data_IF_701093266899
#
_entry.id   IF_701093266899
#
_cell.length_a   1.000
_cell.length_b   1.000
_cell.length_c   1.000
_cell.angle_alpha   90.00
_cell.angle_beta   90.00
_cell.angle_gamma   90.00
#
_symmetry.space_group_name_H-M   'P 1'
#
loop_
_entity.id
_entity.type
_entity.pdbx_description
1 polymer ?
#
# COMPACT_ATOMS: atom_id res chain seq x y z
N UNK A 1 33.84 5.01 -3.06
CA UNK A 1 32.36 5.15 -4.03
C UNK A 1 31.94 5.62 -2.80
N UNK A 2 30.31 6.05 -3.31
CA UNK A 2 29.29 6.91 -2.29
C UNK A 2 28.05 6.10 -2.98
N UNK A 3 27.63 5.81 -1.89
CA UNK A 3 26.30 5.58 -2.26
C UNK A 3 24.99 4.52 -1.06
N UNK A 4 23.67 4.79 -1.48
CA UNK A 4 22.93 4.06 0.18
C UNK A 4 22.83 2.58 0.30
N UNK A 5 23.09 2.73 1.15
CA UNK A 5 22.92 1.32 2.24
C UNK A 5 21.36 0.75 1.63
N UNK A 6 21.42 -0.83 1.56
CA UNK A 6 20.15 -1.02 1.94
C UNK A 6 20.45 -2.14 1.94
N UNK A 7 19.61 -2.67 3.36
CA UNK A 7 20.03 -3.88 4.12
C UNK A 7 18.65 -4.71 3.55
N UNK A 8 19.21 -6.40 3.77
CA UNK A 8 18.22 -7.28 3.69
C UNK A 8 17.23 -7.43 4.46
N UNK A 9 15.86 -7.64 3.91
CA UNK A 9 14.80 -7.62 5.23
C UNK A 9 14.53 -8.33 5.85
N UNK A 10 15.78 -9.68 5.76
CA UNK A 10 15.35 -10.73 6.94
C UNK A 10 16.91 -11.00 7.46
N UNK A 11 17.65 -9.94 7.02
CA UNK A 11 18.90 -10.43 7.38
C UNK A 11 19.83 -8.80 7.99
N UNK A 12 20.47 -8.71 9.13
CA UNK A 12 21.41 -7.33 8.59
C UNK A 12 22.51 -7.83 8.68
N UNK A 13 23.13 -9.06 8.17
CA UNK A 13 24.17 -9.69 7.66
C UNK A 13 24.38 -9.41 6.34
N UNK A 14 23.52 -8.88 5.75
CA UNK A 14 23.85 -8.66 4.06
C UNK A 14 23.09 -7.09 3.54
N UNK A 15 23.65 -6.59 2.84
CA UNK A 15 23.11 -5.58 2.45
C UNK A 15 23.87 -5.14 1.24
N UNK A 16 23.78 -4.60 0.46
CA UNK A 16 24.16 -3.70 -0.87
C UNK A 16 23.64 -2.40 -1.14
N UNK A 17 24.98 -2.07 -1.90
CA UNK A 17 25.12 -0.22 -2.27
C UNK A 17 25.32 -0.90 -3.72
N UNK A 18 24.47 0.45 -4.06
CA UNK A 18 24.88 0.93 -5.90
C UNK A 18 25.13 1.94 -6.04
N UNK A 19 26.58 1.89 -6.92
CA UNK A 19 26.86 3.01 -7.38
C UNK A 19 27.34 2.99 -9.12
N UNK A 20 26.66 4.17 -9.98
CA UNK A 20 27.13 4.34 -10.87
C UNK A 20 26.49 2.90 -11.79
N UNK A 21 25.21 2.62 -11.50
CA UNK A 21 24.41 1.36 -12.54
C UNK A 21 25.26 -0.35 -12.16
N UNK A 22 26.46 -0.17 -10.62
CA UNK A 22 26.82 -1.60 -10.17
C UNK A 22 26.08 -1.60 -8.61
N UNK A 23 25.86 -2.60 -8.37
CA UNK A 23 25.59 -3.33 -7.11
C UNK A 23 26.61 -3.85 -6.62
N UNK A 24 27.16 -3.68 -4.92
CA UNK A 24 28.04 -4.36 -4.17
C UNK A 24 27.83 -4.63 -3.14
N UNK A 25 28.03 -5.70 -2.61
CA UNK A 25 27.56 -6.68 -1.77
C UNK A 25 28.48 -6.27 -0.57
N UNK A 26 27.81 -6.07 1.05
CA UNK A 26 28.48 -5.92 1.92
C UNK A 26 27.62 -7.06 3.08
N UNK A 27 29.19 -7.91 3.05
CA UNK A 27 28.74 -9.19 4.05
C UNK A 27 29.06 -9.23 5.53
N UNK A 28 28.17 -9.15 5.85
CA UNK A 28 28.59 -9.15 7.85
C UNK A 28 28.45 -7.60 8.70
N UNK A 29 28.38 -7.49 9.75
CA UNK A 29 28.22 -6.51 10.53
C UNK A 29 30.01 -5.57 10.52
N UNK A 30 30.78 -6.36 10.54
CA UNK A 30 32.16 -5.86 10.20
C UNK A 30 32.33 -4.21 9.08
N UNK A 31 31.92 -5.43 7.79
CA UNK A 31 31.80 -4.67 6.84
C UNK A 31 30.77 -3.50 6.60
N UNK A 32 29.75 -3.99 7.12
CA UNK A 32 28.69 -3.00 7.42
C UNK A 32 29.44 -1.71 8.14
N UNK A 33 30.45 -1.82 8.88
CA UNK A 33 30.64 -0.62 9.74
C UNK A 33 29.78 0.02 10.26
N UNK A 34 29.24 -0.50 11.11
CA UNK A 34 28.16 0.09 12.20
C UNK A 34 26.95 0.87 11.20
N UNK A 35 26.71 1.00 9.67
CA UNK A 35 25.76 1.64 8.62
C UNK A 35 24.60 0.94 9.30
N UNK A 36 23.40 1.37 9.33
CA UNK A 36 22.00 1.14 9.07
C UNK A 36 21.55 1.19 8.22
N UNK A 37 20.19 0.37 7.50
CA UNK A 37 19.27 1.15 6.53
C UNK A 37 19.06 2.03 6.56
N UNK A 38 19.41 2.67 4.89
CA UNK A 38 18.69 3.79 4.40
C UNK A 38 19.84 4.62 4.75
N UNK A 39 21.24 4.17 5.30
CA UNK A 39 22.42 5.58 5.19
C UNK A 39 22.96 5.61 4.20
N UNK A 40 23.90 7.01 3.91
CA UNK A 40 24.55 7.33 2.91
C UNK A 40 25.85 7.15 3.21
N UNK A 41 26.65 5.81 2.63
CA UNK A 41 27.74 5.83 3.48
C UNK A 41 29.03 5.99 1.97
N UNK A 42 30.36 5.99 2.38
CA UNK A 42 31.29 5.67 1.66
C UNK A 42 31.79 4.12 1.98
N UNK A 43 32.21 3.71 0.77
CA UNK A 43 32.96 2.17 0.75
C UNK A 43 34.02 2.07 0.05
N UNK A 44 34.64 1.21 0.04
CA UNK A 44 35.67 0.19 -0.81
C UNK A 44 35.06 -0.67 -1.17
N UNK A 45 35.80 -0.97 -2.57
CA UNK A 45 35.41 -2.62 -2.96
C UNK A 45 36.62 -3.92 -2.30
N UNK A 46 36.47 -4.62 -1.71
CA UNK A 46 37.41 -5.82 -1.00
C UNK A 46 38.28 -6.38 -2.64
N UNK A 47 39.79 -6.51 -2.92
CA UNK A 47 40.25 -7.11 -3.83
C UNK A 47 39.94 -8.33 -3.95
N UNK A 48 39.76 -9.33 -5.12
CA UNK A 48 39.66 -10.81 -5.22
C UNK A 48 38.48 -11.85 -4.01
N UNK A 49 36.98 -10.90 -3.97
CA UNK A 49 36.09 -11.12 -3.64
C UNK A 49 35.45 -12.48 -4.94
N UNK A 50 35.31 -12.09 -5.83
CA UNK A 50 34.38 -12.92 -6.68
C UNK A 50 34.01 -14.04 -6.72
N UNK A 51 34.57 -14.81 -5.81
CA UNK A 51 34.50 -16.46 -5.38
C UNK A 51 34.26 -17.02 -3.88
N UNK A 52 33.11 -16.63 -3.49
CA UNK A 52 32.12 -17.69 -2.71
C UNK A 52 30.89 -17.59 -3.05
N UNK A 53 30.13 -18.93 -2.80
CA UNK A 53 28.44 -19.23 -2.91
C UNK A 53 28.31 -18.55 -1.31
N UNK A 54 27.07 -18.15 -1.53
CA UNK A 54 26.47 -17.48 -0.06
C UNK A 54 26.30 -18.67 0.72
N UNK A 55 27.13 -18.55 2.16
CA UNK A 55 26.96 -19.62 3.14
C UNK A 55 25.53 -19.34 3.75
N UNK A 56 24.64 -19.62 4.05
CA UNK A 56 23.25 -19.39 5.16
C UNK A 56 24.54 -19.83 6.57
N UNK A 57 24.24 -19.17 7.35
CA UNK A 57 24.87 -19.02 9.03
C UNK A 57 23.48 -19.12 9.34
N UNK A 58 23.61 -20.79 9.50
CA UNK A 58 22.62 -21.12 10.55
C UNK A 58 22.28 -20.54 12.03
N UNK A 59 21.16 -20.41 11.92
CA UNK A 59 20.33 -20.12 13.48
C UNK A 59 20.44 -21.57 14.35
N UNK A 60 21.24 -22.02 15.15
CA UNK A 60 20.93 -22.94 15.69
C UNK A 60 21.83 -22.24 17.41
N UNK A 61 21.34 -22.57 18.05
CA UNK A 61 21.48 -22.02 19.32
C UNK A 61 21.59 -23.38 19.96
N UNK A 62 22.15 -24.25 19.95
CA UNK A 62 22.44 -25.26 21.04
C UNK A 62 20.75 -26.36 21.64
N UNK A 63 20.80 -27.41 21.15
CA UNK A 63 19.99 -28.27 21.69
C UNK A 63 20.83 -30.09 21.40
N UNK A 64 21.37 -30.93 22.45
CA UNK A 64 21.54 -31.93 22.74
C UNK A 64 21.76 -33.30 21.72
N UNK A 65 23.34 -34.22 21.47
CA UNK A 65 22.92 -35.23 21.23
C UNK A 65 22.23 -36.45 21.60
N UNK A 66 21.56 -37.15 20.84
CA UNK A 66 22.16 -38.79 21.38
C UNK A 66 20.96 -39.54 20.57
N UNK A 67 21.51 -40.11 19.61
CA UNK A 67 21.55 -41.58 19.05
C UNK A 67 19.80 -42.42 18.52
N UNK A 68 19.92 -42.86 17.31
CA UNK A 68 19.11 -44.14 17.08
C UNK A 68 19.43 -44.17 15.66
N UNK A 69 20.25 -45.48 15.67
CA UNK A 69 20.23 -46.10 13.60
C UNK A 69 18.70 -46.34 13.10
N UNK A 70 18.84 -46.67 11.93
CA UNK A 70 17.77 -47.42 11.11
C UNK A 70 18.23 -47.16 9.70
N UNK A 71 18.95 -48.27 9.00
CA UNK A 71 18.52 -48.73 7.21
C UNK A 71 18.55 -47.64 6.31
N UNK A 72 19.23 -47.98 5.14
CA UNK A 72 19.58 -47.40 4.02
C UNK A 72 18.40 -48.23 2.72
N UNK A 73 17.87 -47.57 2.08
CA UNK A 73 17.33 -47.89 0.89
C UNK A 73 17.72 -46.86 -0.81
N UNK A 74 18.59 -46.89 -1.52
CA UNK A 74 18.20 -46.65 -2.55
C UNK A 74 16.94 -46.59 -3.71
N UNK A 75 16.64 -45.72 -4.16
CA UNK A 75 16.39 -45.51 -5.44
C UNK A 75 16.46 -43.66 -6.09
N UNK A 76 16.94 -44.34 -6.90
CA UNK A 76 17.05 -42.75 -8.14
C UNK A 76 15.70 -42.38 -8.41
N UNK A 77 15.12 -41.23 -8.45
CA UNK A 77 14.75 -40.00 -9.49
C UNK A 77 15.34 -39.07 -9.76
N UNK A 78 16.08 -38.78 -10.92
CA UNK A 78 16.21 -37.72 -11.61
C UNK A 78 15.12 -36.73 -12.44
N UNK A 79 15.09 -35.91 -11.35
CA UNK A 79 14.11 -34.54 -12.10
C UNK A 79 15.15 -33.31 -12.35
N UNK A 80 15.16 -33.07 -14.09
CA UNK A 80 15.91 -31.83 -14.05
C UNK A 80 15.35 -30.73 -13.28
N UNK A 81 16.64 -30.23 -12.80
CA UNK A 81 15.79 -28.33 -12.35
C UNK A 81 16.01 -27.02 -13.58
N UNK A 82 15.52 -26.65 -13.64
CA UNK A 82 15.45 -25.28 -14.55
C UNK A 82 16.55 -24.78 -14.00
N UNK A 83 17.39 -24.17 -14.63
CA UNK A 83 18.71 -23.31 -14.31
C UNK A 83 18.24 -22.08 -14.44
N UNK A 84 18.08 -21.36 -13.31
CA UNK A 84 17.97 -19.63 -13.24
C UNK A 84 19.10 -18.99 -13.96
N UNK A 85 18.89 -17.50 -14.19
CA UNK A 85 19.91 -17.25 -14.91
C UNK A 85 21.28 -16.87 -14.15
N UNK A 86 22.32 -17.36 -14.26
CA UNK A 86 23.66 -17.08 -14.10
C UNK A 86 23.43 -15.66 -13.08
N UNK A 87 23.39 -14.84 -12.16
CA UNK A 87 23.66 -13.64 -11.83
C UNK A 87 24.61 -13.09 -11.52
N UNK A 88 25.54 -12.40 -12.43
CA UNK A 88 26.88 -11.41 -12.39
C UNK A 88 27.14 -11.74 -11.18
N UNK A 89 28.27 -12.09 -10.04
CA UNK A 89 28.77 -11.89 -9.25
C UNK A 89 29.20 -10.73 -8.53
N UNK A 90 28.12 -10.31 -7.74
CA UNK A 90 28.11 -9.07 -7.14
C UNK A 90 29.57 -8.69 -6.69
N UNK A 91 30.44 -8.06 -6.83
CA UNK A 91 31.63 -7.66 -5.90
C UNK A 91 31.60 -7.66 -4.27
N UNK A 92 32.69 -7.48 -3.40
CA UNK A 92 32.05 -7.58 -2.27
C UNK A 92 32.72 -6.00 -1.82
N UNK A 93 31.89 -5.51 -1.17
CA UNK A 93 32.90 -4.02 -0.42
C UNK A 93 32.23 -3.81 0.93
N UNK A 94 33.33 -2.62 1.62
CA UNK A 94 33.41 -2.31 2.78
C UNK A 94 32.74 -1.14 3.08
N UNK A 95 31.98 -1.13 4.07
CA UNK A 95 31.76 0.88 4.53
C UNK A 95 32.82 1.22 5.07
N UNK A 96 33.43 2.21 4.85
CA UNK A 96 34.97 3.33 5.67
C UNK A 96 34.36 4.08 6.13
N UNK A 97 32.55 5.01 5.64
CA UNK A 97 32.41 6.02 6.58
C UNK A 97 31.29 6.07 6.10
N UNK A 98 30.27 6.75 7.33
CA UNK A 98 28.53 6.85 7.02
C UNK A 98 28.52 8.50 6.87
N UNK A 99 28.36 9.09 6.13
CA UNK A 99 28.22 10.28 5.34
C UNK A 99 26.96 11.44 5.94
N UNK A 100 26.18 10.75 5.71
CA UNK A 100 24.72 11.08 6.03
C UNK A 100 23.62 9.84 6.93
N UNK A 101 23.57 9.68 8.48
CA UNK A 101 22.96 8.92 8.94
C UNK A 101 21.27 9.16 8.26
N UNK A 102 20.28 8.07 8.80
CA UNK A 102 18.91 8.18 8.59
C UNK A 102 18.30 8.17 9.86
N UNK A 103 17.89 9.34 10.38
CA UNK A 103 17.21 9.33 11.70
C UNK A 103 15.87 8.39 11.24
N UNK A 104 15.69 7.55 12.03
CA UNK A 104 14.65 6.72 12.02
C UNK A 104 14.02 6.21 13.17
N UNK A 105 12.87 5.78 13.54
CA UNK A 105 12.16 4.80 15.00
C UNK A 105 12.02 3.51 14.32
N UNK A 106 12.45 2.49 15.37
CA UNK A 106 12.14 1.21 15.24
C UNK A 106 11.11 0.20 16.14
N UNK A 107 10.09 -0.53 15.65
CA UNK A 107 9.33 -1.11 16.06
C UNK A 107 9.81 -2.38 16.45
N UNK A 108 9.90 -2.45 17.24
CA UNK A 108 9.99 -4.50 18.27
C UNK A 108 9.73 -4.59 18.98
N UNK A 109 10.60 -5.59 20.17
CA UNK A 109 9.54 -5.80 21.73
C UNK A 109 11.79 -6.01 22.43
N UNK A 110 11.48 -5.84 23.52
CA UNK A 110 12.19 -6.28 23.64
C UNK A 110 12.76 -8.10 24.56
N UNK A 111 13.88 -8.47 23.58
CA UNK A 111 14.18 -10.02 23.64
C UNK A 111 13.59 -10.81 25.49
N UNK A 112 13.05 -11.90 25.38
CA UNK A 112 12.97 -12.46 26.31
C UNK A 112 13.46 -13.34 26.17
N UNK A 113 14.83 -14.08 26.91
CA UNK A 113 15.23 -16.10 26.73
C UNK A 113 14.08 -16.49 27.83
N UNK A 114 14.07 -17.52 27.37
CA UNK A 114 12.86 -18.51 28.01
C UNK A 114 13.89 -19.55 28.85
N UNK A 115 13.70 -20.26 30.14
CA UNK A 115 14.65 -21.11 30.39
C UNK A 115 13.53 -21.87 30.70
N UNK A 116 14.06 -23.65 30.03
CA UNK A 116 13.17 -24.35 31.03
C UNK A 116 13.70 -24.99 32.10
N UNK A 117 13.00 -25.23 32.70
CA UNK A 117 13.51 -25.87 34.33
C UNK A 117 13.65 -27.70 34.30
N UNK A 118 14.35 -27.98 34.09
CA UNK A 118 14.79 -29.37 33.90
C UNK A 118 14.08 -30.09 34.89
N UNK A 119 13.65 -29.71 36.14
CA UNK A 119 12.93 -30.85 37.03
C UNK A 119 11.05 -30.84 36.86
N UNK A 120 10.56 -29.76 36.20
CA UNK A 120 9.39 -29.54 35.91
C UNK A 120 8.90 -29.27 34.56
N UNK A 121 9.56 -29.30 33.75
CA UNK A 121 9.57 -28.94 32.03
C UNK A 121 8.88 -27.87 31.83
N UNK A 122 8.44 -26.72 32.94
CA UNK A 122 8.07 -25.73 33.15
C UNK A 122 9.03 -24.72 32.34
N UNK A 123 8.69 -24.10 31.35
CA UNK A 123 8.92 -22.53 30.51
C UNK A 123 8.54 -21.56 31.09
N UNK A 124 9.98 -20.95 31.84
CA UNK A 124 9.70 -19.87 32.58
C UNK A 124 10.31 -18.57 31.53
N UNK A 125 9.83 -17.72 31.96
CA UNK A 125 10.54 -16.51 30.40
C UNK A 125 11.56 -15.56 31.91
N UNK A 126 12.72 -16.22 31.25
CA UNK A 126 14.22 -15.59 32.50
C UNK A 126 14.24 -14.29 31.13
N UNK A 127 13.74 -13.07 31.38
CA UNK A 127 14.17 -11.84 30.96
C UNK A 127 15.38 -11.56 31.57
N UNK A 128 16.55 -11.41 30.60
CA UNK A 128 18.14 -11.12 30.77
C UNK A 128 18.31 -10.34 31.59
N UNK A 129 17.97 -10.35 32.92
CA UNK A 129 17.63 -9.38 34.14
C UNK A 129 18.33 -10.02 35.22
N UNK A 130 20.18 -9.61 34.59
CA UNK A 130 21.43 -9.57 35.73
C UNK A 130 20.04 -8.32 36.61
N UNK A 131 19.89 -9.09 38.09
CA UNK A 131 19.27 -7.99 38.68
C UNK A 131 19.88 -7.02 39.40
N UNK A 132 21.20 -6.61 38.79
CA UNK A 132 21.97 -5.69 39.09
C UNK A 132 22.15 -4.73 37.82
N UNK A 133 21.72 -4.99 36.72
CA UNK A 133 21.74 -4.42 35.30
C UNK A 133 20.20 -4.18 35.03
N UNK A 134 20.25 -2.56 34.70
CA UNK A 134 19.07 -1.64 33.99
C UNK A 134 19.01 -1.70 32.66
N UNK A 135 19.77 -3.03 31.85
CA UNK A 135 19.46 -2.93 30.62
C UNK A 135 18.88 -4.40 29.38
N UNK A 136 18.40 -4.31 28.75
CA UNK A 136 18.19 -5.51 27.62
C UNK A 136 18.46 -4.94 26.32
N UNK A 137 18.09 -6.18 25.62
CA UNK A 137 18.22 -6.17 24.42
C UNK A 137 16.49 -5.96 23.38
N UNK A 138 16.76 -4.86 22.90
CA UNK A 138 15.71 -4.76 21.93
C UNK A 138 15.76 -5.41 20.42
N UNK A 139 14.56 -6.14 19.91
CA UNK A 139 14.47 -6.89 18.40
C UNK A 139 14.06 -6.21 18.04
N UNK A 140 14.29 -5.42 16.59
CA UNK A 140 13.31 -5.23 15.69
C UNK A 140 12.36 -5.87 15.01
N UNK A 141 11.24 -5.47 14.45
CA UNK A 141 10.34 -6.22 13.68
C UNK A 141 10.77 -6.58 12.51
N UNK A 142 11.76 -5.90 11.72
CA UNK A 142 12.30 -5.81 10.59
C UNK A 142 13.87 -6.45 10.91
N UNK A 143 14.12 -7.77 10.63
CA UNK A 143 15.43 -7.79 10.68
C UNK A 143 16.67 -7.68 10.38
N UNK A 144 16.61 -6.49 9.07
CA UNK A 144 17.51 -5.14 9.21
C UNK A 144 18.09 -4.60 9.73
N UNK A 145 17.70 -4.52 11.61
CA UNK A 145 19.04 -4.47 12.21
C UNK A 145 18.91 -5.26 13.45
N UNK A 146 20.36 -5.09 13.72
CA UNK A 146 20.61 -6.19 14.57
C UNK A 146 20.22 -5.61 16.18
N UNK A 147 20.18 -6.51 17.00
CA UNK A 147 19.87 -5.89 18.35
C UNK A 147 19.91 -4.91 19.11
N UNK A 148 19.64 -4.14 19.71
CA UNK A 148 20.00 -2.70 20.25
C UNK A 148 19.69 -2.87 21.35
N UNK A 149 20.80 -2.50 22.60
CA UNK A 149 21.02 -2.42 23.82
C UNK A 149 20.15 -1.03 24.38
N UNK A 150 19.33 -1.24 25.43
CA UNK A 150 18.45 -0.58 25.70
C UNK A 150 18.57 -0.17 27.75
N UNK A 151 19.01 0.97 27.78
CA UNK A 151 19.39 1.20 29.41
C UNK A 151 17.56 1.77 29.72
N UNK A 152 17.12 0.56 30.90
CA UNK A 152 16.10 1.00 31.25
C UNK A 152 16.10 0.76 32.95
N UNK A 153 15.18 2.23 33.44
CA UNK A 153 14.81 1.77 35.02
C UNK A 153 14.29 0.91 35.27
N UNK A 154 13.18 -0.12 34.51
CA UNK A 154 12.11 -1.06 34.74
C UNK A 154 12.48 -1.77 33.61
N UNK A 155 12.57 -3.04 33.43
CA UNK A 155 12.52 -3.87 32.11
C UNK A 155 11.41 -4.32 32.29
N UNK A 156 10.35 -4.47 33.28
CA UNK A 156 9.26 -5.52 33.53
C UNK A 156 8.23 -4.92 32.67
N UNK A 157 8.38 -3.37 33.02
CA UNK A 157 7.21 -2.41 32.04
C UNK A 157 6.86 -3.13 30.38
N UNK A 158 8.00 -3.12 29.87
CA UNK A 158 7.80 -3.34 28.13
C UNK A 158 8.17 -4.86 28.13
N UNK A 159 7.81 -5.69 29.02
CA UNK A 159 7.98 -7.27 28.95
C UNK A 159 6.51 -7.08 27.79
N UNK A 160 6.27 -8.15 26.73
CA UNK A 160 5.66 -8.62 25.77
C UNK A 160 4.71 -7.28 25.30
N UNK A 161 5.24 -6.35 25.04
CA UNK A 161 4.89 -5.12 24.70
C UNK A 161 5.46 -5.00 23.46
N UNK A 162 4.65 -3.94 22.46
CA UNK A 162 5.37 -3.39 20.84
C UNK A 162 5.81 -2.16 21.74
N UNK A 163 7.20 -1.81 21.35
CA UNK A 163 7.59 -0.54 21.88
C UNK A 163 8.62 -0.09 20.69
N UNK A 164 8.55 1.32 20.68
CA UNK A 164 9.31 2.20 19.79
C UNK A 164 10.70 2.48 20.40
N UNK A 165 11.98 2.15 19.30
CA UNK A 165 13.44 2.69 20.03
C UNK A 165 13.81 3.57 18.45
N UNK A 166 14.48 4.59 19.15
CA UNK A 166 15.83 5.55 18.53
C UNK A 166 17.02 4.90 19.22
N UNK A 167 17.96 4.83 17.97
CA UNK A 167 18.97 4.44 18.18
C UNK A 167 19.97 5.90 18.47
N UNK A 168 20.74 6.09 19.99
CA UNK A 168 21.45 7.35 20.28
C UNK A 168 22.97 7.04 19.78
N UNK A 169 23.49 5.77 19.83
CA UNK A 169 24.98 6.12 19.36
C UNK A 169 25.22 4.17 19.20
N UNK A 170 26.24 4.71 18.50
CA UNK A 170 27.07 2.96 18.41
C UNK A 170 28.38 3.32 18.50
N UNK A 171 28.83 2.82 19.84
CA UNK A 171 30.45 2.79 20.24
C UNK A 171 31.12 2.10 19.57
N UNK A 172 32.59 2.18 19.09
CA UNK A 172 33.06 1.25 17.75
C UNK A 172 33.56 0.17 18.85
N UNK A 173 33.73 -0.39 20.11
CA UNK A 173 34.24 -1.15 20.72
C UNK A 173 32.35 -2.37 20.76
N UNK A 174 31.98 -1.86 21.03
CA UNK A 174 30.27 -1.78 21.19
C UNK A 174 29.67 -2.84 20.44
N UNK A 175 29.64 -4.16 20.49
CA UNK A 175 28.62 -5.06 19.10
C UNK A 175 27.80 -4.20 18.74
N UNK A 176 27.06 -3.54 19.85
CA UNK A 176 25.26 -3.77 19.22
C UNK A 176 25.24 -2.07 19.44
N UNK A 177 24.20 -1.12 18.90
CA UNK A 177 23.65 0.18 19.11
C UNK A 177 23.09 0.58 20.22
N UNK A 178 23.62 1.23 20.94
CA UNK A 178 22.47 1.89 22.81
C UNK A 178 21.23 2.76 21.82
N UNK A 179 20.27 2.32 22.24
CA UNK A 179 18.82 3.03 21.98
C UNK A 179 18.46 3.40 22.98
N UNK A 180 17.43 3.82 23.02
CA UNK A 180 16.51 4.90 24.34
C UNK A 180 15.09 4.43 23.57
N UNK A 181 13.64 4.47 24.41
CA UNK A 181 12.30 3.69 24.51
C UNK A 181 11.73 5.14 23.88
N UNK A 182 11.41 5.47 23.26
CA UNK A 182 10.75 6.82 21.99
C UNK A 182 9.17 6.50 22.39
N UNK A 183 8.44 5.22 22.68
CA UNK A 183 6.85 5.33 22.62
C UNK A 183 6.63 3.77 22.96
N UNK A 184 5.37 3.24 23.63
CA UNK A 184 4.99 2.10 24.17
C UNK A 184 3.67 2.18 23.14
N UNK A 185 3.90 1.15 22.35
CA UNK A 185 2.47 0.92 21.37
C UNK A 185 1.50 -0.07 22.12
N UNK A 186 1.77 -0.99 22.77
CA UNK A 186 0.92 -1.97 23.70
C UNK A 186 1.22 -3.36 22.97
N UNK A 187 -0.08 -4.19 23.93
CA UNK A 187 0.77 -5.42 23.57
C UNK A 187 1.13 -6.47 22.22
N UNK A 188 1.76 -7.51 22.13
CA UNK A 188 2.21 -8.08 20.65
C UNK A 188 1.10 -8.79 20.74
N UNK A 189 0.83 -8.97 19.47
CA UNK A 189 -0.41 -9.51 18.98
C UNK A 189 -1.63 -8.81 18.91
N UNK A 190 -1.83 -7.94 19.72
CA UNK A 190 -2.92 -6.67 19.16
C UNK A 190 -3.33 -6.18 18.30
N UNK A 191 -4.35 -6.29 17.69
CA UNK A 191 -4.59 -6.09 16.21
C UNK A 191 -4.58 -4.55 15.72
N UNK A 192 -4.44 -4.11 16.68
CA UNK A 192 -4.66 -2.19 16.44
C UNK A 192 -2.86 -1.75 17.01
N UNK A 193 -2.65 -2.46 17.46
CA UNK A 193 -0.74 -2.55 17.74
C UNK A 193 -0.05 -3.06 16.53
N UNK A 194 -0.70 -3.96 16.00
CA UNK A 194 0.42 -4.43 14.98
C UNK A 194 0.14 -3.79 13.74
N UNK A 195 -0.86 -3.10 13.54
CA UNK A 195 -0.98 -2.33 12.38
C UNK A 195 -0.91 -0.76 13.00
N UNK A 196 -0.54 -0.68 13.75
CA UNK A 196 0.48 0.75 14.19
C UNK A 196 1.40 0.39 13.64
N UNK A 197 2.37 -0.66 14.38
CA UNK A 197 3.45 -0.77 13.87
C UNK A 197 3.98 -1.12 12.55
N UNK A 198 3.24 -1.80 11.53
CA UNK A 198 3.41 -1.90 10.11
C UNK A 198 3.09 -0.19 9.45
N UNK A 199 2.64 0.62 9.99
CA UNK A 199 2.62 1.74 9.74
C UNK A 199 3.41 3.01 9.77
N UNK A 200 4.31 2.43 11.21
CA UNK A 200 5.56 3.83 11.29
C UNK A 200 6.68 2.73 11.10
N UNK A 201 6.66 1.42 10.47
CA UNK A 201 7.88 0.57 10.21
C UNK A 201 7.80 0.72 8.33
N UNK A 202 6.48 1.70 7.69
CA UNK A 202 6.81 1.88 6.71
C UNK A 202 6.59 3.49 6.32
N UNK A 203 6.84 4.20 7.59
CA UNK A 203 7.17 5.43 7.29
C UNK A 203 5.45 6.34 6.81
N UNK A 204 4.66 5.80 7.16
CA UNK A 204 2.73 5.83 6.53
C UNK A 204 2.29 7.01 7.83
N UNK A 205 2.58 8.14 7.33
CA UNK A 205 1.60 9.12 7.67
C UNK A 205 -0.07 9.25 8.21
N UNK A 206 -0.33 8.25 9.18
CA UNK A 206 -1.74 8.04 9.55
C UNK A 206 -2.47 8.83 11.17
N UNK A 207 -1.65 9.59 11.50
CA UNK A 207 -2.51 10.55 12.40
C UNK A 207 -3.71 11.09 11.64
N UNK A 208 -4.83 11.69 12.34
CA UNK A 208 -6.17 11.94 12.04
C UNK A 208 -5.55 13.39 11.11
N UNK A 209 -6.22 13.85 10.38
CA UNK A 209 -6.13 15.00 9.35
C UNK A 209 -6.93 16.00 10.20
N UNK A 210 -6.39 16.64 11.47
CA UNK A 210 -7.68 17.39 12.40
C UNK A 210 -6.70 18.70 12.41
N UNK A 211 -5.88 19.02 11.82
CA UNK A 211 -4.74 20.57 11.56
C UNK A 211 -5.95 21.51 11.36
N UNK A 212 -6.74 22.40 12.33
CA UNK A 212 -7.25 23.22 11.71
C UNK A 212 -7.23 24.34 10.58
N UNK A 213 -6.11 24.64 10.36
CA UNK A 213 -5.65 25.75 8.95
C UNK A 213 -5.90 24.10 7.55
N UNK A 214 -5.85 22.99 7.83
CA UNK A 214 -6.28 22.50 6.64
C UNK A 214 -7.42 22.18 6.69
N UNK A 215 -8.44 22.07 7.81
CA UNK A 215 -9.52 21.89 8.07
C UNK A 215 -10.93 23.18 7.45
N UNK A 216 -9.80 24.80 7.59
CA UNK A 216 -10.26 25.65 7.19
C UNK A 216 -10.27 25.75 5.43
N UNK A 217 -9.59 25.29 4.97
CA UNK A 217 -9.41 25.05 3.22
C UNK A 217 -10.76 24.30 2.69
N UNK A 218 -11.55 23.69 3.63
CA UNK A 218 -12.56 22.91 3.16
C UNK A 218 -14.25 23.58 2.85
N UNK A 219 -14.85 23.88 2.15
CA UNK A 219 -16.21 24.25 1.40
C UNK A 219 -17.14 23.99 2.82
N UNK A 220 -18.13 25.09 3.33
CA UNK A 220 -19.01 24.94 3.77
C UNK A 220 -20.07 23.83 3.32
N UNK A 221 -20.70 23.47 4.64
CA UNK A 221 -22.02 22.25 3.90
C UNK A 221 -23.24 23.17 4.29
N UNK A 222 -24.31 22.81 3.46
CA UNK A 222 -24.13 22.13 2.26
C UNK A 222 -24.00 22.63 1.17
N UNK A 223 -22.36 21.93 0.33
CA UNK A 223 -22.48 22.31 -0.51
C UNK A 223 -23.09 21.81 -2.17
N UNK A 224 -22.89 22.64 -3.02
CA UNK A 224 -24.05 22.17 -4.39
C UNK A 224 -23.14 22.56 -5.55
N UNK A 225 -22.80 22.35 -6.64
CA UNK A 225 -22.48 23.14 -7.59
C UNK A 225 -22.38 24.33 -8.29
N UNK A 226 -21.74 25.30 -8.38
CA UNK A 226 -22.10 26.42 -8.85
C UNK A 226 -22.55 26.10 -10.75
N UNK A 227 -24.15 26.55 -11.14
CA UNK A 227 -24.21 25.92 -12.28
C UNK A 227 -24.07 27.55 -12.94
N UNK A 228 -23.13 28.27 -12.79
CA UNK A 228 -22.64 29.51 -13.84
C UNK A 228 -21.59 29.08 -14.48
N UNK A 229 -20.86 28.09 -14.32
CA UNK A 229 -19.76 26.83 -14.96
C UNK A 229 -19.93 26.13 -16.32
N UNK A 230 -21.36 26.20 -15.92
CA UNK A 230 -22.27 25.10 -16.89
C UNK A 230 -23.16 25.90 -17.41
N UNK A 231 -23.41 26.91 -17.32
CA UNK A 231 -24.50 27.78 -18.03
C UNK A 231 -23.08 28.98 -18.97
N UNK A 232 -21.98 28.91 -18.44
CA UNK A 232 -20.85 29.85 -19.54
C UNK A 232 -20.07 28.66 -20.45
N UNK A 233 -20.10 27.86 -20.29
CA UNK A 233 -19.16 26.49 -20.45
C UNK A 233 -18.04 26.11 -20.71
N UNK A 234 -17.79 26.75 -19.37
CA UNK A 234 -16.40 26.60 -18.69
C UNK A 234 -16.40 24.85 -17.89
N UNK A 235 -17.27 24.46 -17.96
CA UNK A 235 -18.29 23.16 -17.22
C UNK A 235 -19.30 22.04 -18.20
N UNK A 236 -19.03 21.56 -19.16
CA UNK A 236 -19.64 20.70 -19.89
C UNK A 236 -20.47 20.14 -19.24
N UNK A 237 -21.85 20.02 -19.35
CA UNK A 237 -22.76 19.88 -18.84
C UNK A 237 -23.21 18.38 -19.43
N UNK A 238 -23.04 17.17 -18.41
CA UNK A 238 -23.34 16.03 -18.40
C UNK A 238 -24.58 14.71 -17.33
N UNK A 239 -25.39 16.05 -17.17
CA UNK A 239 -26.20 14.91 -16.18
C UNK A 239 -27.11 14.35 -16.42
N UNK A 240 -27.35 14.68 -17.76
CA UNK A 240 -28.54 13.47 -18.53
C UNK A 240 -27.90 12.20 -19.17
N UNK A 241 -26.52 12.33 -19.51
CA UNK A 241 -25.74 10.77 -19.56
C UNK A 241 -26.32 9.75 -18.58
N UNK A 242 -26.36 8.61 -19.08
CA UNK A 242 -26.37 7.65 -18.28
C UNK A 242 -24.95 6.65 -17.52
N UNK A 243 -24.77 7.48 -16.74
CA UNK A 243 -23.54 7.31 -16.29
C UNK A 243 -23.80 6.31 -14.71
N UNK A 244 -22.55 5.44 -14.33
CA UNK A 244 -22.93 4.75 -13.43
C UNK A 244 -21.35 4.30 -12.57
N UNK A 245 -21.12 3.74 -11.62
CA UNK A 245 -19.57 3.74 -11.05
C UNK A 245 -20.25 2.18 -10.63
N UNK A 246 -19.09 1.88 -10.62
CA UNK A 246 -18.92 0.18 -10.57
C UNK A 246 -17.41 -0.36 -9.41
N UNK A 247 -17.99 -0.58 -8.52
CA UNK A 247 -17.47 -0.29 -7.07
C UNK A 247 -16.79 -1.53 -6.13
N UNK A 248 -16.26 -1.90 -5.31
CA UNK A 248 -16.15 -3.42 -4.44
C UNK A 248 -17.51 -3.31 -3.68
N UNK A 249 -17.82 -3.87 -2.21
CA UNK A 249 -18.33 -3.36 -1.67
C UNK A 249 -17.97 -2.71 -0.48
N UNK A 250 -18.88 -1.57 0.25
CA UNK A 250 -18.64 -0.70 0.93
C UNK A 250 -17.59 0.43 0.74
N UNK A 251 -17.33 0.91 -0.62
CA UNK A 251 -16.49 1.60 -0.99
C UNK A 251 -17.02 2.72 -1.32
N UNK A 252 -16.43 3.97 -0.71
CA UNK A 252 -16.97 5.21 -0.49
C UNK A 252 -16.55 6.20 -1.35
N UNK A 253 -15.19 6.43 -1.57
CA UNK A 253 -14.04 6.89 -2.38
C UNK A 253 -14.85 6.56 -3.56
N UNK A 254 -15.87 7.18 -4.72
CA UNK A 254 -15.73 6.47 -5.75
C UNK A 254 -15.26 7.96 -6.64
N UNK A 255 -14.12 7.51 -7.11
CA UNK A 255 -13.38 7.96 -7.99
C UNK A 255 -13.43 8.37 -9.70
N UNK A 256 -14.26 6.81 -9.81
CA UNK A 256 -14.70 7.25 -11.55
C UNK A 256 -16.03 6.47 -11.22
N UNK A 257 -16.50 6.93 -12.64
CA UNK A 257 -18.01 6.91 -13.84
C UNK A 257 -17.51 6.64 -14.72
N UNK A 258 -18.49 5.43 -15.07
CA UNK A 258 -18.28 5.57 -16.54
C UNK A 258 -19.92 5.34 -17.43
N UNK A 259 -19.79 5.88 -18.78
CA UNK A 259 -21.29 5.89 -19.73
C UNK A 259 -20.86 5.31 -21.13
N UNK A 260 -21.69 4.85 -21.51
CA UNK A 260 -21.44 4.40 -23.01
C UNK A 260 -22.85 4.55 -24.08
N UNK A 261 -22.97 5.12 -25.06
CA UNK A 261 -23.47 5.34 -25.88
C UNK A 261 -23.46 4.97 -27.29
N UNK A 262 -24.36 4.74 -27.83
CA UNK A 262 -24.32 4.82 -29.42
C UNK A 262 -24.53 6.08 -30.52
N UNK A 263 -23.30 6.09 -31.14
CA UNK A 263 -23.67 7.63 -32.08
C UNK A 263 -24.50 7.21 -32.66
N UNK A 264 -25.81 7.87 -32.89
CA UNK A 264 -26.81 7.42 -34.02
C UNK A 264 -26.51 8.65 -35.17
N UNK A 265 -26.99 8.29 -36.56
CA UNK A 265 -27.11 9.27 -37.61
C UNK A 265 -28.34 10.31 -37.78
N UNK A 266 -28.86 11.17 -38.11
CA UNK A 266 -29.80 12.22 -38.46
C UNK A 266 -31.35 11.45 -38.32
N UNK A 267 -31.00 10.23 -39.06
CA UNK A 267 -32.35 9.10 -39.05
C UNK A 267 -32.27 8.36 -37.88
N UNK A 268 -31.63 8.67 -37.00
CA UNK A 268 -31.57 7.03 -36.06
C UNK A 268 -30.70 6.01 -36.00
N UNK A 269 -30.43 5.95 -36.78
CA UNK A 269 -29.30 4.91 -36.85
C UNK A 269 -28.28 4.39 -36.40
N UNK A 270 -27.65 3.51 -35.96
CA UNK A 270 -25.86 3.32 -35.28
C UNK A 270 -25.83 3.57 -36.80
N UNK A 271 -24.39 4.59 -36.29
CA UNK A 271 -23.29 4.61 -37.16
C UNK A 271 -22.18 3.72 -37.17
N UNK A 272 -21.83 2.56 -36.49
CA UNK A 272 -21.02 2.04 -36.37
C UNK A 272 -19.96 2.63 -35.04
N UNK A 273 -20.27 3.88 -34.84
CA UNK A 273 -19.40 4.56 -33.99
C UNK A 273 -20.32 4.53 -32.69
N UNK A 274 -19.71 4.61 -31.12
CA UNK A 274 -20.01 4.77 -30.15
C UNK A 274 -19.24 5.69 -29.37
N UNK A 275 -19.92 6.63 -28.29
CA UNK A 275 -19.36 7.52 -27.03
C UNK A 275 -18.85 6.46 -26.24
N UNK A 276 -18.17 6.62 -25.31
CA UNK A 276 -17.24 6.15 -23.67
C UNK A 276 -16.99 7.61 -22.92
N UNK A 277 -17.46 7.45 -22.10
CA UNK A 277 -17.30 8.48 -20.96
C UNK A 277 -16.76 8.06 -20.05
N UNK A 278 -15.03 8.14 -19.67
CA UNK A 278 -14.40 8.09 -18.21
C UNK A 278 -14.65 9.00 -17.55
N UNK A 279 -15.55 9.16 -16.63
CA UNK A 279 -15.52 10.68 -15.82
C UNK A 279 -14.69 10.44 -14.17
N UNK A 280 -13.69 11.21 -14.30
CA UNK A 280 -12.88 10.83 -13.15
C UNK A 280 -13.17 12.56 -12.29
N UNK A 281 -13.18 11.86 -10.48
CA UNK A 281 -13.60 12.79 -9.54
C UNK A 281 -12.71 14.14 -9.50
N UNK A 282 -13.49 15.46 -10.09
CA UNK A 282 -12.73 16.83 -10.27
C UNK A 282 -12.23 17.26 -8.51
N UNK A 283 -11.16 16.56 -7.96
CA UNK A 283 -10.49 16.65 -6.66
C UNK A 283 -9.96 18.01 -7.04
N UNK A 284 -9.02 18.42 -7.79
CA UNK A 284 -8.46 19.73 -8.45
C UNK A 284 -9.12 20.95 -8.26
N UNK A 285 -10.55 20.83 -8.39
CA UNK A 285 -11.61 21.84 -7.81
C UNK A 285 -11.62 22.46 -6.33
N UNK A 286 -11.36 21.57 -5.99
CA UNK A 286 -11.15 21.99 -4.02
C UNK A 286 -10.21 21.79 -3.47
N UNK A 287 -8.72 21.14 -3.82
CA UNK A 287 -7.26 21.01 -3.62
C UNK A 287 -6.85 21.74 -4.48
N UNK A 288 -6.32 22.83 -4.56
CA UNK A 288 -5.35 24.04 -4.88
C UNK A 288 -4.19 23.89 -4.44
N UNK A 289 -2.76 23.96 -5.58
CA UNK A 289 -1.50 23.89 -5.28
C UNK A 289 -1.26 25.04 -4.56
N UNK A 290 -0.24 24.84 -3.62
CA UNK A 290 0.12 25.80 -2.46
C UNK A 290 -0.76 25.69 -1.07
N UNK A 291 -2.26 24.70 -0.94
CA UNK A 291 -2.54 24.90 0.19
C UNK A 291 -2.56 23.72 0.59
N UNK A 292 -2.64 24.27 2.43
CA UNK A 292 -2.47 23.00 3.49
C UNK A 292 -2.90 21.62 3.14
N UNK A 293 -4.30 21.56 2.81
CA UNK A 293 -4.55 20.49 1.92
C UNK A 293 -3.46 19.98 1.21
N UNK A 294 -3.02 20.44 -0.07
CA UNK A 294 -1.96 20.25 -1.07
C UNK A 294 -0.95 19.62 -0.26
N UNK A 295 -0.53 20.65 0.29
CA UNK A 295 0.83 20.22 1.25
C UNK A 295 0.91 19.10 1.92
N UNK A 296 -0.38 18.90 2.86
CA UNK A 296 -0.34 17.26 3.47
C UNK A 296 -0.93 16.12 2.43
N UNK A 297 -1.15 16.28 1.28
CA UNK A 297 -1.75 15.35 0.71
C UNK A 297 -0.37 14.99 -0.29
N UNK A 298 0.48 15.68 -0.24
CA UNK A 298 1.11 15.17 -1.07
C UNK A 298 2.48 14.83 -0.25
N UNK A 299 2.22 15.25 1.18
CA UNK A 299 3.27 14.37 2.45
C UNK A 299 2.76 12.91 2.41
N UNK A 300 1.35 12.35 1.95
CA UNK A 300 1.33 11.46 2.48
C UNK A 300 1.03 10.32 1.12
N UNK A 301 1.11 11.36 -0.35
CA UNK A 301 1.40 10.53 -1.55
C UNK A 301 0.03 9.86 -2.08
N UNK A 302 -0.31 8.61 -1.32
CA UNK A 302 -1.69 8.02 -1.44
C UNK A 302 -2.32 7.72 -0.38
N UNK A 303 -3.60 7.24 -0.71
CA UNK A 303 -4.19 6.72 0.45
C UNK A 303 -3.63 5.10 0.75
N UNK A 304 -4.17 4.78 2.03
CA UNK A 304 -3.03 3.45 2.25
C UNK A 304 -4.49 2.62 2.97
N UNK A 305 -4.53 1.63 2.41
CA UNK A 305 -5.71 0.13 2.41
C UNK A 305 -5.14 -0.69 3.54
N UNK A 306 -5.70 -1.05 4.43
CA UNK A 306 -5.21 -1.96 5.35
C UNK A 306 -6.32 -2.87 5.06
N UNK A 307 -6.11 -3.96 6.36
CA UNK A 307 -7.42 -5.20 5.96
C UNK A 307 -8.44 -4.25 6.97
N UNK A 308 -8.22 -3.78 8.15
CA UNK A 308 -9.55 -3.41 9.06
C UNK A 308 -9.50 -1.53 8.82
N UNK A 309 -8.59 -0.95 8.23
CA UNK A 309 -8.93 0.34 8.33
C UNK A 309 -8.52 0.88 6.96
N UNK A 310 -8.63 2.28 6.29
CA UNK A 310 -8.23 3.45 5.58
C UNK A 310 -7.27 4.79 6.21
N UNK A 311 -5.93 4.70 5.42
CA UNK A 311 -5.53 5.90 6.04
C UNK A 311 -5.53 6.89 5.03
N UNK A 312 -6.67 7.85 4.93
CA UNK A 312 -6.95 8.99 3.96
C UNK A 312 -5.64 9.66 3.60
N UNK A 313 -5.41 10.05 2.23
CA UNK A 313 -4.84 10.84 1.82
C UNK A 313 -5.58 12.21 2.04
N UNK A 314 -6.78 12.79 1.81
CA UNK A 314 -7.62 13.93 2.12
C UNK A 314 -8.68 13.58 2.96
N UNK A 315 -9.25 14.55 3.73
CA UNK A 315 -10.01 14.75 5.07
C UNK A 315 -11.48 14.16 4.07
N UNK A 316 -11.93 12.94 5.42
CA UNK A 316 -13.32 12.07 4.91
C UNK A 316 -14.24 13.49 3.77
N UNK A 317 -14.38 14.70 4.23
CA UNK A 317 -15.30 15.74 3.58
C UNK A 317 -14.94 15.37 2.02
N UNK A 318 -13.72 15.66 1.41
CA UNK A 318 -13.51 15.88 0.37
C UNK A 318 -13.76 14.43 -0.34
N UNK A 319 -13.03 13.20 0.15
CA UNK A 319 -12.92 11.99 0.06
C UNK A 319 -14.41 11.29 -0.27
N UNK A 320 -15.14 11.20 0.95
CA UNK A 320 -16.44 9.68 0.81
C UNK A 320 -17.58 11.08 0.36
N UNK A 321 -17.31 12.60 0.17
CA UNK A 321 -18.91 13.53 0.19
C UNK A 321 -18.97 14.29 -1.24
N UNK A 322 -17.90 15.19 -1.28
CA UNK A 322 -17.62 16.63 -2.07
C UNK A 322 -16.75 15.91 -3.44
N UNK A 323 -16.03 15.01 -3.22
CA UNK A 323 -15.39 14.85 -4.56
C UNK A 323 -15.79 12.74 -4.89
N UNK A 324 -16.18 12.29 -4.09
CA UNK A 324 -16.81 10.90 -4.48
C UNK A 324 -18.30 10.85 -5.37
N UNK A 325 -17.97 10.53 -6.56
CA UNK A 325 -19.52 10.30 -7.65
C UNK A 325 -20.69 9.26 -7.43
N UNK A 326 -20.86 9.78 -6.34
CA UNK A 326 -22.07 8.90 -5.83
C UNK A 326 -23.11 8.90 -6.38
N UNK A 327 -24.27 7.92 -6.45
CA UNK A 327 -24.98 7.86 -7.32
C UNK A 327 -26.49 8.94 -7.07
N UNK A 328 -27.06 9.30 -7.89
CA UNK A 328 -28.44 10.66 -8.02
C UNK A 328 -28.19 11.72 -7.46
N UNK A 329 -26.24 11.89 -6.73
CA UNK A 329 -26.45 13.56 -6.74
C UNK A 329 -25.36 14.18 -7.70
N UNK A 330 -25.62 15.68 -8.09
CA UNK A 330 -24.40 16.34 -8.87
C UNK A 330 -22.84 16.56 -8.28
N UNK A 331 -22.53 16.17 -9.15
CA UNK A 331 -20.39 16.10 -8.62
C UNK A 331 -19.78 16.52 -9.81
N UNK A 332 -19.21 17.61 -10.00
CA UNK A 332 -17.63 17.73 -10.34
C UNK A 332 -17.16 16.84 -10.54
N UNK A 333 -16.56 16.33 -12.06
CA UNK A 333 -15.84 15.74 -12.92
C UNK A 333 -14.85 16.20 -13.74
N UNK A 334 -13.93 15.51 -14.37
CA UNK A 334 -12.97 15.72 -15.22
C UNK A 334 -13.26 14.12 -16.38
N UNK A 335 -13.68 14.68 -17.61
CA UNK A 335 -14.31 13.95 -18.23
C UNK A 335 -13.12 13.71 -19.57
N UNK A 336 -13.49 12.43 -20.11
CA UNK A 336 -12.20 12.03 -20.86
C UNK A 336 -13.62 11.10 -22.03
N UNK A 337 -14.15 11.81 -22.68
CA UNK A 337 -14.94 11.32 -23.80
C UNK A 337 -14.25 10.86 -25.40
N UNK A 338 -14.59 9.50 -25.17
CA UNK A 338 -13.75 8.92 -26.52
C UNK A 338 -15.06 8.58 -27.51
N UNK A 339 -14.80 8.79 -28.91
CA UNK A 339 -15.63 8.09 -29.84
C UNK A 339 -14.62 6.99 -30.33
N UNK A 340 -15.23 5.35 -30.35
CA UNK A 340 -14.78 4.51 -30.50
C UNK A 340 -15.85 3.61 -31.82
N UNK A 341 -14.52 2.89 -32.36
CA UNK A 341 -15.41 2.29 -33.94
C UNK A 341 -15.80 0.94 -33.17
N UNK A 342 -17.38 0.75 -33.25
CA UNK A 342 -17.72 -0.58 -32.43
C UNK A 342 -17.57 -2.04 -32.87
N UNK A 343 -16.54 -2.19 -34.06
CA UNK A 343 -16.67 -3.34 -34.45
C UNK A 343 -14.75 -3.65 -34.33
N UNK A 344 -13.86 -2.43 -33.89
CA UNK A 344 -12.60 -3.00 -33.66
C UNK A 344 -12.35 -2.49 -32.72
N UNK A 345 -12.79 -1.31 -32.06
CA UNK A 345 -12.74 -1.22 -30.66
C UNK A 345 -11.41 -0.22 -30.60
N UNK A 346 -11.20 0.74 -32.25
CA UNK A 346 -10.52 1.71 -32.28
C UNK A 346 -10.98 3.14 -32.06
N UNK A 347 -10.12 3.84 -31.38
CA UNK A 347 -10.21 5.51 -31.05
C UNK A 347 -10.14 6.50 -32.19
N UNK A 348 -11.71 6.93 -32.51
CA UNK A 348 -11.63 7.87 -33.51
C UNK A 348 -11.42 9.20 -32.85
N UNK A 349 -11.42 9.70 -31.79
CA UNK A 349 -12.18 11.01 -31.34
C UNK A 349 -11.50 11.05 -30.27
N UNK A 350 -10.90 11.87 -29.11
CA UNK A 350 -10.54 12.03 -27.78
C UNK A 350 -11.31 13.50 -27.21
N UNK A 351 -11.46 13.27 -26.10
CA UNK A 351 -12.07 15.06 -25.85
C UNK A 351 -11.87 14.88 -24.80
N UNK A 352 -11.22 16.01 -23.71
CA UNK A 352 -11.03 15.97 -22.05
C UNK A 352 -12.00 17.34 -21.67
N UNK A 353 -12.64 17.61 -20.64
CA UNK A 353 -13.38 18.48 -20.40
C UNK A 353 -13.85 18.37 -19.03
N UNK A 354 -13.72 19.47 -18.36
CA UNK A 354 -14.50 19.58 -17.18
C UNK A 354 -15.67 19.43 -17.04
N UNK A 355 -16.46 19.20 -16.54
CA UNK A 355 -18.04 18.63 -16.33
C UNK A 355 -18.26 18.20 -15.07
N UNK A 356 -20.35 18.59 -15.56
CA UNK A 356 -20.93 18.15 -14.09
C UNK A 356 -21.68 17.40 -15.11
N UNK A 357 -21.53 16.04 -13.68
CA UNK A 357 -22.13 14.67 -13.69
C UNK A 357 -23.24 14.31 -12.88
N UNK A 358 -24.15 13.78 -12.85
CA UNK A 358 -25.45 13.44 -12.32
C UNK A 358 -25.28 11.55 -12.55
N UNK A 359 -24.53 11.06 -11.35
CA UNK A 359 -24.19 9.13 -11.89
C UNK A 359 -25.81 8.67 -11.09
N UNK A 360 -26.49 7.94 -11.95
CA UNK A 360 -27.75 7.37 -12.27
C UNK A 360 -27.53 6.43 -11.06
N UNK A 361 -26.60 5.63 -10.79
CA UNK A 361 -26.13 4.51 -10.07
C UNK A 361 -24.48 3.99 -9.21
N UNK A 362 -24.84 3.93 -8.29
CA UNK A 362 -23.46 3.21 -7.98
C UNK A 362 -23.42 2.07 -7.58
N UNK A 363 -22.90 0.56 -8.69
CA UNK A 363 -23.30 -0.76 -8.54
C UNK A 363 -21.72 -1.21 -7.54
N UNK A 364 -22.28 -2.11 -6.97
CA UNK A 364 -20.88 -3.09 -6.98
C UNK A 364 -20.70 -4.40 -7.97
N UNK A 365 -19.69 -4.69 -8.13
CA UNK A 365 -19.03 -5.67 -9.18
C UNK A 365 -20.21 -6.66 -9.46
N UNK A 366 -20.75 -7.10 -8.18
CA UNK A 366 -21.61 -8.21 -8.61
C UNK A 366 -22.84 -7.69 -9.31
N UNK A 367 -23.47 -6.76 -8.65
CA UNK A 367 -24.71 -6.15 -9.51
C UNK A 367 -24.68 -5.71 -10.93
N UNK A 368 -23.36 -5.32 -11.10
CA UNK A 368 -23.33 -4.91 -12.61
C UNK A 368 -22.94 -6.60 -13.50
N UNK A 369 -22.63 -7.13 -12.75
CA UNK A 369 -22.37 -8.52 -13.51
C UNK A 369 -23.77 -8.98 -13.76
N UNK A 370 -24.63 -9.11 -12.71
CA UNK A 370 -25.77 -9.37 -12.86
C UNK A 370 -26.91 -9.10 -13.81
N UNK A 371 -26.17 -7.28 -13.88
CA UNK A 371 -27.31 -6.41 -14.60
C UNK A 371 -26.58 -7.27 -16.05
N UNK A 372 -25.64 -7.53 -16.73
CA UNK A 372 -25.01 -7.85 -17.35
C UNK A 372 -25.70 -9.15 -18.22
N UNK A 373 -25.56 -9.72 -17.06
CA UNK A 373 -26.08 -11.43 -17.29
C UNK A 373 -27.26 -11.34 -18.15
N UNK A 374 -28.22 -10.73 -17.04
CA UNK A 374 -29.99 -10.85 -17.27
C UNK A 374 -30.39 -9.26 -17.88
N UNK A 375 -29.63 -9.10 -18.40
CA UNK A 375 -29.98 -7.61 -19.76
C UNK A 375 -31.81 -7.86 -20.33
N UNK A 376 -32.18 -9.00 -20.85
CA UNK A 376 -33.01 -9.09 -20.98
C UNK A 376 -34.31 -8.96 -20.36
N UNK A 377 -33.99 -9.06 -18.88
CA UNK A 377 -35.06 -9.04 -18.22
C UNK A 377 -35.19 -7.33 -17.74
N UNK A 378 -34.09 -6.51 -17.86
CA UNK A 378 -34.37 -4.94 -18.04
C UNK A 378 -34.78 -4.04 -18.75
N UNK A 379 -34.32 -4.92 -20.11
CA UNK A 379 -35.16 -4.55 -21.29
C UNK A 379 -36.63 -3.83 -21.55
N UNK A 380 -37.59 -4.49 -20.71
CA UNK A 380 -38.79 -3.92 -21.02
C UNK A 380 -39.55 -3.05 -20.24
N UNK A 381 -39.00 -2.76 -18.61
CA UNK A 381 -39.45 -2.03 -17.83
C UNK A 381 -38.33 -1.39 -16.61
N UNK A 382 -37.60 -0.26 -16.29
CA UNK A 382 -37.30 0.30 -15.05
C UNK A 382 -37.44 -0.70 -14.05
N UNK A 383 -36.58 -1.60 -13.20
CA UNK A 383 -36.96 -2.80 -12.45
C UNK A 383 -35.48 -2.18 -11.04
N UNK A 384 -35.81 -2.18 -10.02
CA UNK A 384 -35.12 -2.59 -8.81
C UNK A 384 -34.49 -3.43 -9.21
N UNK A 385 -33.21 -3.56 -8.96
CA UNK A 385 -32.28 -4.58 -9.16
C UNK A 385 -32.10 -5.07 -7.30
N UNK A 386 -32.36 -6.41 -7.15
CA UNK A 386 -32.45 -7.15 -5.56
C UNK A 386 -30.79 -7.01 -4.98
N UNK A 387 -30.79 -5.93 -4.86
CA UNK A 387 -29.22 -6.16 -3.55
C UNK A 387 -28.98 -7.04 -2.89
N UNK A 388 -27.85 -7.85 -3.32
CA UNK A 388 -27.52 -9.19 -3.04
C UNK A 388 -27.21 -8.60 -1.42
N UNK A 389 -27.83 -8.99 -0.67
CA UNK A 389 -28.01 -9.14 1.21
C UNK A 389 -27.39 -8.18 2.11
N UNK A 390 -27.57 -6.73 1.64
CA UNK A 390 -26.59 -5.63 2.71
C UNK A 390 -27.88 -5.09 2.19
N UNK A 391 -28.39 -4.77 3.84
CA UNK A 391 -29.56 -3.73 4.19
C UNK A 391 -29.99 -2.87 4.53
N UNK A 392 -28.80 -1.91 3.56
CA UNK A 392 -28.65 -0.87 3.46
C UNK A 392 -27.86 0.20 2.33
N UNK A 393 -28.29 -0.81 1.28
CA UNK A 393 -28.10 -0.33 -0.36
C UNK A 393 -29.72 0.06 -0.57
N UNK A 394 -30.31 1.71 -0.56
CA UNK A 394 -30.93 1.77 -1.40
C UNK A 394 -31.22 1.24 -2.97
N UNK A 395 -32.28 0.58 -3.04
CA UNK A 395 -32.96 -0.04 -4.16
C UNK A 395 -32.35 0.87 -5.32
N UNK A 396 -32.02 0.56 -6.52
CA UNK A 396 -31.00 1.60 -7.34
C UNK A 396 -32.19 1.09 -8.68
N UNK A 397 -33.15 1.80 -9.59
CA UNK A 397 -33.90 2.11 -10.34
C UNK A 397 -33.00 1.55 -11.65
N UNK A 398 -32.77 0.34 -12.48
CA UNK A 398 -31.64 0.39 -13.36
C UNK A 398 -32.83 0.77 -14.54
N UNK A 399 -32.64 1.78 -15.11
CA UNK A 399 -33.05 1.99 -16.39
C UNK A 399 -32.50 1.26 -17.46
N UNK A 400 -33.49 0.73 -18.86
CA UNK A 400 -33.09 0.07 -19.88
C UNK A 400 -31.67 0.40 -20.54
N UNK A 401 -31.68 1.87 -20.61
CA UNK A 401 -30.53 2.59 -21.43
C UNK A 401 -28.99 2.38 -20.46
N UNK A 402 -29.24 2.00 -19.02
CA UNK A 402 -28.22 1.92 -17.69
C UNK A 402 -27.55 0.82 -18.59
N UNK A 403 -28.88 -0.22 -18.06
CA UNK A 403 -28.60 -1.49 -18.63
C UNK A 403 -27.82 -2.11 -19.54
N UNK A 404 -28.18 -1.14 -20.93
CA UNK A 404 -27.50 -1.24 -21.80
C UNK A 404 -25.99 -0.68 -22.45
N UNK A 405 -25.86 0.11 -21.23
CA UNK A 405 -24.68 1.00 -20.95
C UNK A 405 -23.54 -0.13 -20.71
N UNK A 406 -24.05 -0.85 -19.52
CA UNK A 406 -22.89 -1.67 -19.06
C UNK A 406 -22.70 -2.68 -20.11
N UNK A 407 -23.62 -3.04 -20.60
CA UNK A 407 -23.27 -4.09 -22.16
C UNK A 407 -22.75 -3.53 -22.75
N UNK A 408 -22.49 -2.72 -23.23
CA UNK A 408 -22.06 -1.76 -24.20
C UNK A 408 -20.45 -1.54 -24.10
N UNK A 409 -19.98 -1.16 -22.65
CA UNK A 409 -18.58 -0.72 -21.84
C UNK A 409 -17.78 -2.13 -22.11
N UNK A 410 -18.47 -3.22 -21.49
CA UNK A 410 -18.28 -5.16 -21.59
C UNK A 410 -17.64 -4.91 -22.90
N UNK A 411 -18.57 -4.83 -23.89
CA UNK A 411 -17.88 -5.55 -25.28
C UNK A 411 -17.20 -4.38 -25.90
N UNK A 412 -16.71 -3.39 -25.31
CA UNK A 412 -16.03 -2.69 -25.78
C UNK A 412 -14.50 -3.12 -24.94
N UNK A 413 -15.09 -3.31 -24.10
CA UNK A 413 -13.49 -3.93 -22.90
C UNK A 413 -12.79 -4.99 -23.14
N UNK A 414 -13.67 -5.99 -24.26
CA UNK A 414 -12.98 -7.25 -24.48
C UNK A 414 -12.45 -7.09 -25.50
N UNK A 415 -12.39 -5.69 -26.51
CA UNK A 415 -12.26 -5.76 -27.82
C UNK A 415 -10.62 -5.00 -27.06
N UNK A 416 -10.68 -4.10 -26.24
CA UNK A 416 -9.63 -3.40 -26.03
C UNK A 416 -8.32 -4.31 -25.40
N UNK A 417 -8.74 -5.87 -24.75
CA UNK A 417 -8.29 -6.60 -24.32
C UNK A 417 -7.61 -7.33 -24.78
N UNK A 418 -8.12 -7.86 -26.08
CA UNK A 418 -7.93 -8.39 -27.08
C UNK A 418 -6.66 -8.16 -27.56
#
# INVERSE_FOLDING_TARGET
>A
MRGKIAFDRYSCYSARVSYQDKSYLIKGLFNANRAIDGDTVAFRVIPGTGSSPSMDEDDSLGGVEGVGKGDADESAAAKGVDKEPERERDQEAQVVSILERTPRHFCGSVAIKFSTDDATGDITPEVDVSAARKSAHFRAVKKNLPSVRLVLSSVTEYIGKRIVVSIESWERDSKYPRGRVVDVLGLIGDRDVEAEVILREHQIRHFGLTNPLLLSELPEMPWNPDYVETQNGRRRDLREEQICSVDPPGCKDIDDALHFKYLLDKNGRRTGLCEIGVHIADVSHFVRAGTQIDSEARRRGTTVYLFDRRVDMLPKLLTEELCSLRGQVERYAFSCLFTIETETGDIKDTQFCKSLIKSKASFMYQEAQDIIDNTARYGVTTQTAPCLNDLNHPSVDVTPALAQGLRGLLMIAMKLRQ
#
